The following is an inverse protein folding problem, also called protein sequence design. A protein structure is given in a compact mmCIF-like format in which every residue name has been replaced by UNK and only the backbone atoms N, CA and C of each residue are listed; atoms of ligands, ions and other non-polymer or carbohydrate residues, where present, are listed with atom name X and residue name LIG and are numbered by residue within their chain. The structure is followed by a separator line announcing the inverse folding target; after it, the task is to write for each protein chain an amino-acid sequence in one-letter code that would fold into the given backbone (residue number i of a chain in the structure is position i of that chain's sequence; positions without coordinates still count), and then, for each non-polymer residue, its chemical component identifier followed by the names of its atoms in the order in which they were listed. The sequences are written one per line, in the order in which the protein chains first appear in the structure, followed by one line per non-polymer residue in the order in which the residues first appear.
data_IF_576646113008
#
_entry.id   IF_576646113008
#
_cell.length_a   1.000
_cell.length_b   1.000
_cell.length_c   1.000
_cell.angle_alpha   90.00
_cell.angle_beta   90.00
_cell.angle_gamma   90.00
#
_symmetry.space_group_name_H-M   'P 1'
#
loop_
_entity.id
_entity.type
_entity.pdbx_description
1 polymer ?
#
# COMPACT_ATOMS: atom_id res chain seq x y z
N UNK A 1 5.53 30.01 -19.26
CA UNK A 1 6.41 29.57 -18.99
C UNK A 1 6.99 29.78 -17.19
N UNK A 2 6.07 30.18 -16.82
CA UNK A 2 5.61 29.13 -15.16
C UNK A 2 5.25 27.73 -15.18
N UNK A 3 4.31 27.40 -15.64
CA UNK A 3 3.96 25.97 -15.87
C UNK A 3 4.95 25.24 -16.06
N UNK A 4 5.75 25.67 -16.90
CA UNK A 4 7.11 24.47 -17.32
C UNK A 4 7.78 24.63 -16.02
N UNK A 5 8.01 25.21 -15.77
CA UNK A 5 8.87 25.63 -14.45
C UNK A 5 8.31 24.91 -13.14
N UNK A 6 6.89 25.08 -13.03
CA UNK A 6 6.03 23.71 -12.20
C UNK A 6 6.28 22.61 -12.43
N UNK A 7 6.44 22.19 -13.35
CA UNK A 7 6.29 20.84 -14.13
C UNK A 7 7.45 20.02 -13.52
N UNK A 8 8.62 20.49 -13.73
CA UNK A 8 9.89 20.53 -14.21
C UNK A 8 10.29 20.37 -12.29
N UNK A 9 9.91 21.02 -11.12
CA UNK A 9 9.83 20.94 -9.87
C UNK A 9 9.40 19.68 -9.44
N UNK A 10 8.01 19.58 -10.04
CA UNK A 10 7.08 18.36 -9.77
C UNK A 10 7.98 16.95 -9.94
N UNK A 11 8.49 17.32 -10.96
CA UNK A 11 9.32 15.84 -11.63
C UNK A 11 10.58 15.52 -11.11
N UNK A 12 11.01 16.48 -10.51
CA UNK A 12 12.71 16.78 -9.34
C UNK A 12 12.02 16.08 -8.16
N UNK A 13 11.33 16.84 -7.79
CA UNK A 13 11.18 16.05 -6.20
C UNK A 13 10.31 14.38 -6.11
N UNK A 14 9.44 14.38 -7.45
CA UNK A 14 9.43 12.41 -7.36
C UNK A 14 10.81 11.74 -7.92
N UNK A 15 11.36 12.41 -8.32
CA UNK A 15 12.73 11.74 -8.27
C UNK A 15 13.53 11.38 -7.31
N UNK A 16 13.90 12.66 -6.37
CA UNK A 16 14.23 12.74 -5.13
C UNK A 16 13.15 12.07 -4.03
N UNK A 17 12.59 12.01 -3.94
CA UNK A 17 10.99 11.16 -3.27
C UNK A 17 11.62 9.46 -3.36
N UNK A 18 11.91 9.08 -5.01
CA UNK A 18 11.81 7.73 -4.82
C UNK A 18 13.07 7.52 -4.79
N UNK A 19 13.92 7.92 -4.71
CA UNK A 19 15.38 7.39 -4.63
C UNK A 19 15.85 7.37 -2.48
N UNK A 20 14.90 8.12 -1.92
CA UNK A 20 14.55 8.31 -0.56
C UNK A 20 14.08 6.58 0.14
N UNK A 21 13.16 6.31 -1.06
CA UNK A 21 12.32 4.97 -0.42
C UNK A 21 12.96 3.76 -0.83
N UNK A 22 13.72 3.73 -2.54
CA UNK A 22 14.65 2.92 -2.65
C UNK A 22 15.69 2.48 -1.41
N UNK A 23 16.17 3.80 -0.70
CA UNK A 23 17.27 3.98 0.34
C UNK A 23 17.00 3.40 1.51
N UNK A 24 15.26 3.21 1.80
CA UNK A 24 14.86 2.83 3.27
C UNK A 24 14.41 1.74 3.14
N UNK A 25 14.11 1.20 1.50
CA UNK A 25 14.06 -0.38 1.29
C UNK A 25 15.25 -0.87 1.43
N UNK A 26 15.79 -0.65 1.08
CA UNK A 26 17.64 -1.14 1.04
C UNK A 26 17.96 -1.35 2.11
N UNK A 27 17.67 -0.65 3.23
CA UNK A 27 18.61 -0.50 4.45
C UNK A 27 17.39 -1.98 5.33
N UNK A 28 16.61 -1.86 5.05
CA UNK A 28 15.57 -2.77 5.84
C UNK A 28 15.54 -4.07 5.31
N UNK A 29 15.94 -4.62 4.61
CA UNK A 29 16.62 -5.50 3.59
C UNK A 29 17.44 -5.62 4.05
N UNK A 30 18.85 -5.12 4.86
CA UNK A 30 20.16 -5.34 5.16
C UNK A 30 19.66 -5.57 6.81
N UNK A 31 19.01 -5.01 7.15
CA UNK A 31 18.70 -4.98 8.57
C UNK A 31 17.60 -6.20 8.53
N UNK A 32 17.18 -6.74 7.90
CA UNK A 32 15.96 -7.86 7.57
C UNK A 32 14.37 -7.54 8.73
N UNK A 33 14.14 -6.27 8.49
CA UNK A 33 12.94 -6.02 8.92
C UNK A 33 11.65 -5.64 8.40
N UNK A 34 10.80 -6.24 8.75
CA UNK A 34 9.59 -6.44 8.12
C UNK A 34 8.33 -6.04 8.50
N UNK A 35 7.73 -5.15 7.90
CA UNK A 35 6.72 -3.82 8.70
C UNK A 35 5.59 -3.94 7.32
N UNK A 36 4.11 -3.35 7.48
CA UNK A 36 3.43 -2.97 6.71
C UNK A 36 4.37 -1.83 5.87
N UNK A 37 4.40 -0.72 6.92
CA UNK A 37 5.12 0.23 5.95
C UNK A 37 5.86 0.32 4.71
N UNK A 38 7.26 -0.82 5.32
CA UNK A 38 7.95 -1.42 4.51
C UNK A 38 7.53 -1.91 3.12
N UNK A 39 6.34 -3.02 3.15
CA UNK A 39 6.06 -3.16 2.20
C UNK A 39 5.32 -2.53 1.52
N UNK A 40 4.14 -1.73 1.94
CA UNK A 40 3.79 -0.37 0.94
C UNK A 40 4.65 0.47 0.15
N UNK A 41 5.94 0.52 0.72
CA UNK A 41 7.00 1.26 0.32
C UNK A 41 7.49 0.73 -1.14
N UNK A 42 8.00 -0.65 -0.76
CA UNK A 42 8.61 -1.39 -1.31
C UNK A 42 7.91 -1.57 -2.77
N UNK A 43 6.25 -2.25 -2.40
CA UNK A 43 5.86 -1.89 -3.72
C UNK A 43 5.20 -1.14 -4.36
N UNK A 44 5.71 0.08 -3.86
CA UNK A 44 5.05 1.30 -4.36
C UNK A 44 3.68 1.51 -4.61
N UNK A 45 2.72 0.73 -3.34
CA UNK A 45 1.75 0.91 -3.36
C UNK A 45 0.53 2.26 -3.17
N UNK A 46 -0.45 2.52 -4.04
CA UNK A 46 -0.85 3.79 -4.34
C UNK A 46 -0.90 4.46 -2.87
N UNK A 47 -1.41 5.30 -2.53
CA UNK A 47 -1.69 5.82 -1.26
C UNK A 47 -3.59 5.69 -0.89
N UNK A 48 -4.22 5.60 -2.21
CA UNK A 48 -5.80 5.04 -2.24
C UNK A 48 -5.76 3.73 -2.19
N UNK A 49 -4.85 3.07 -2.30
CA UNK A 49 -5.14 1.36 -2.26
C UNK A 49 -4.60 1.03 -1.18
N UNK A 50 -4.03 1.66 -0.22
CA UNK A 50 -3.11 1.33 1.45
C UNK A 50 -4.52 1.92 2.24
N UNK A 51 -5.29 3.10 1.75
CA UNK A 51 -6.42 3.66 2.56
C UNK A 51 -8.05 2.63 2.01
N UNK A 52 -8.24 1.81 1.24
CA UNK A 52 -9.22 0.71 0.93
C UNK A 52 -8.64 -0.37 1.97
N UNK A 53 -7.24 -1.26 1.77
CA UNK A 53 -7.19 -1.86 2.43
C UNK A 53 -6.94 -1.76 4.26
N UNK A 54 -6.81 -0.81 4.60
CA UNK A 54 -6.56 -0.54 6.13
C UNK A 54 -8.22 -0.45 6.36
N UNK A 55 -8.92 0.25 5.40
CA UNK A 55 -10.44 0.75 5.71
C UNK A 55 -11.09 -0.54 5.90
N UNK A 56 -11.36 -1.45 5.19
CA UNK A 56 -11.87 -2.79 4.62
C UNK A 56 -10.88 -3.80 6.28
N UNK A 57 -9.83 -3.98 6.31
CA UNK A 57 -9.36 -4.39 7.11
C UNK A 57 -9.69 -3.98 8.93
N UNK A 58 -9.82 -2.99 8.64
CA UNK A 58 -10.49 -2.40 10.21
C UNK A 58 -12.07 -2.95 10.52
N UNK A 59 -12.68 -2.76 9.47
CA UNK A 59 -14.10 -2.60 9.49
C UNK A 59 -14.70 -4.49 9.64
N UNK A 60 -13.55 -5.62 9.27
CA UNK A 60 -13.76 -7.12 9.28
C UNK A 60 -12.81 -7.26 10.82
N UNK A 61 -12.27 -6.34 11.52
CA UNK A 61 -11.42 -6.57 12.77
C UNK A 61 -11.44 -7.52 13.21
N UNK A 62 -13.41 -7.76 13.75
CA UNK A 62 -13.74 -8.96 14.56
C UNK A 62 -13.73 -10.70 13.75
N UNK A 63 -13.87 -10.04 12.46
CA UNK A 63 -14.60 -11.28 11.83
C UNK A 63 -13.14 -11.85 10.74
N UNK A 64 -12.04 -11.11 10.73
CA UNK A 64 -10.70 -11.24 9.84
C UNK A 64 -10.00 -12.69 9.90
N UNK A 65 -9.89 -13.71 11.42
CA UNK A 65 -9.51 -14.80 11.11
C UNK A 65 -10.66 -16.14 10.27
N UNK A 66 -12.02 -15.22 10.36
CA UNK A 66 -13.05 -16.22 9.63
C UNK A 66 -13.22 -15.80 8.27
N UNK A 67 -12.45 -14.92 7.46
CA UNK A 67 -12.84 -14.08 6.77
C UNK A 67 -12.35 -14.50 5.42
N UNK A 68 -12.23 -15.53 4.40
CA UNK A 68 -11.20 -15.87 3.40
C UNK A 68 -10.54 -14.87 2.62
N UNK A 69 -9.74 -15.11 1.74
CA UNK A 69 -8.93 -13.68 1.26
C UNK A 69 -9.43 -13.64 -0.26
N UNK A 70 -9.98 -14.73 -0.93
CA UNK A 70 -10.82 -13.77 -2.05
C UNK A 70 -11.66 -12.64 -1.68
N UNK A 71 -12.76 -12.78 -0.36
CA UNK A 71 -14.02 -12.36 0.32
C UNK A 71 -13.06 -10.65 0.30
N UNK A 72 -12.07 -10.93 0.97
CA UNK A 72 -11.19 -9.50 1.91
C UNK A 72 -10.74 -9.08 0.19
N UNK A 73 -10.05 -9.88 -1.19
CA UNK A 73 -9.83 -9.20 -1.58
C UNK A 73 -10.93 -8.41 -2.72
N UNK A 74 -12.02 -9.06 -2.79
CA UNK A 74 -13.50 -8.53 -3.72
C UNK A 74 -13.87 -7.11 -2.90
N UNK A 75 -13.70 -7.05 -1.43
CA UNK A 75 -14.09 -6.23 -0.60
C UNK A 75 -13.23 -4.58 -0.51
N UNK A 76 -12.21 -5.21 -0.67
CA UNK A 76 -10.53 -3.62 -1.63
C UNK A 76 -10.79 -3.75 -2.31
N UNK A 77 -10.88 -4.40 -3.28
CA UNK A 77 -10.94 -3.89 -5.11
C UNK A 77 -12.31 -3.41 -4.71
N UNK A 78 -13.27 -3.48 -4.18
CA UNK A 78 -14.96 -2.75 -4.22
C UNK A 78 -14.48 -1.87 -3.81
N UNK A 79 -14.11 -1.22 -2.23
CA UNK A 79 -14.05 -0.18 -1.75
C UNK A 79 -13.21 0.89 -2.65
N UNK A 80 -11.98 0.22 -3.44
CA UNK A 80 -10.98 0.79 -3.81
C UNK A 80 -11.74 1.82 -5.26
N UNK A 81 -12.06 0.69 -6.16
CA UNK A 81 -13.31 1.24 -7.17
C UNK A 81 -14.25 2.01 -6.75
N UNK A 82 -14.96 2.01 -5.82
CA UNK A 82 -15.85 3.10 -5.72
C UNK A 82 -15.73 4.37 -5.32
N UNK A 83 -14.22 4.42 -4.18
CA UNK A 83 -13.37 5.66 -4.18
C UNK A 83 -12.84 6.38 -4.99
N UNK A 84 -12.28 5.62 -6.27
CA UNK A 84 -11.54 6.29 -6.94
C UNK A 84 -11.46 6.79 -8.24
N UNK A 85 -13.01 5.41 -8.75
CA UNK A 85 -13.64 4.67 -10.19
C UNK A 85 -12.32 4.48 -10.96
N UNK A 86 -11.13 3.95 -10.18
CA UNK A 86 -9.93 3.48 -10.96
C UNK A 86 -9.93 1.89 -10.73
N UNK A 87 -9.20 1.19 -11.85
CA UNK A 87 -9.71 -0.37 -11.34
C UNK A 87 -8.59 -0.95 -10.62
N UNK A 88 -8.40 -1.77 -9.83
CA UNK A 88 -7.75 -2.56 -8.37
C UNK A 88 -7.00 -3.26 -9.91
N UNK A 89 -5.55 -2.82 -9.85
CA UNK A 89 -4.22 -3.47 -9.99
C UNK A 89 -3.01 -4.26 -9.16
N UNK A 90 -3.22 -3.59 -8.16
CA UNK A 90 -2.32 -4.78 -6.94
C UNK A 90 -2.65 -6.31 -6.80
N UNK A 91 -1.60 -6.66 -7.07
CA UNK A 91 -1.48 -8.40 -7.00
C UNK A 91 -1.60 -8.99 -5.83
N UNK A 92 -2.29 -10.20 -6.09
CA UNK A 92 -2.81 -10.85 -4.79
C UNK A 92 -1.57 -11.58 -3.76
N UNK A 93 -0.66 -11.62 -4.58
CA UNK A 93 0.41 -11.37 -3.81
C UNK A 93 1.51 -10.61 -2.60
N UNK A 94 1.17 -9.74 -2.88
CA UNK A 94 1.31 -8.17 -2.27
C UNK A 94 0.21 -8.10 -1.69
N UNK A 95 -0.75 -8.54 -1.90
CA UNK A 95 -1.98 -7.82 -0.87
C UNK A 95 -2.26 -8.78 -0.06
N UNK A 96 -1.95 -10.16 -0.30
CA UNK A 96 -1.47 -11.13 1.12
C UNK A 96 -0.63 -10.46 2.06
N UNK A 97 0.88 -10.21 1.42
CA UNK A 97 1.54 -9.88 2.37
C UNK A 97 1.24 -8.63 3.26
N UNK A 98 1.01 -7.50 2.72
CA UNK A 98 -0.21 -6.41 3.35
C UNK A 98 -1.26 -6.61 4.31
N UNK A 99 -1.71 -8.02 4.40
CA UNK A 99 -2.78 -8.39 5.46
C UNK A 99 -2.31 -9.06 6.09
N UNK A 100 -1.21 -10.33 6.14
CA UNK A 100 -0.61 -10.64 6.92
C UNK A 100 0.22 -9.05 8.31
N UNK A 101 0.88 -9.11 7.66
CA UNK A 101 1.40 -7.76 8.22
C UNK A 101 0.41 -7.09 9.10
N UNK A 102 -0.24 -6.52 8.17
CA UNK A 102 -1.46 -5.32 8.85
C UNK A 102 -1.75 -6.00 10.33
N UNK A 103 -2.47 -7.11 9.78
CA UNK A 103 -2.87 -8.53 11.24
C UNK A 103 -2.30 -8.73 12.38
N UNK A 104 -0.87 -8.92 11.81
CA UNK A 104 -0.25 -9.06 12.85
C UNK A 104 0.15 -7.69 14.10
N UNK A 105 0.25 -6.80 13.01
CA UNK A 105 0.27 -5.55 14.07
C UNK A 105 -0.66 -4.82 14.75
N UNK A 106 -1.67 -5.36 14.49
CA UNK A 106 -2.84 -5.40 15.56
C UNK A 106 -3.14 -6.35 16.14
N UNK A 107 -2.75 -7.79 16.00
CA UNK A 107 -3.15 -8.66 17.30
C UNK A 107 -1.54 -9.21 17.65
N UNK A 108 -1.14 -8.10 18.58
CA UNK A 108 -0.03 -8.76 19.22
C UNK A 108 0.48 -9.83 20.20
#
# INVERSE_FOLDING_TARGET
MSGLLAKEIVNELRVEVSWIIDAITELSDCLKLSSYTLCLLRNRVEPEEAHSIERVIFIKWKNLESTSFETLRILISNDFTASTQKPWTLSDEVLKELISLKVAELMP
#
